data_IF_700494770987
#
_entry.id   IF_700494770987
#
_cell.length_a   1.000
_cell.length_b   1.000
_cell.length_c   1.000
_cell.angle_alpha   90.00
_cell.angle_beta   90.00
_cell.angle_gamma   90.00
#
_symmetry.space_group_name_H-M   'P 1'
#
loop_
_entity.id
_entity.type
_entity.pdbx_description
1 polymer ?
#
# COMPACT_ATOMS: atom_id res chain seq x y z
N UNK A 1 13.75 -16.29 8.30
CA UNK A 1 13.72 -17.13 8.24
C UNK A 1 12.32 -17.67 7.89
N UNK A 2 11.02 -17.25 8.66
CA UNK A 2 9.92 -17.55 7.63
C UNK A 2 9.76 -17.24 6.48
N UNK A 3 9.66 -15.61 6.67
CA UNK A 3 9.75 -14.86 4.96
C UNK A 3 10.16 -15.71 4.02
N UNK A 4 11.54 -16.45 4.70
CA UNK A 4 12.16 -16.47 3.16
C UNK A 4 11.89 -18.08 3.08
N UNK A 5 11.23 -18.75 3.68
CA UNK A 5 11.12 -20.12 3.73
C UNK A 5 9.62 -20.00 3.13
N UNK A 6 8.78 -19.01 3.45
CA UNK A 6 7.52 -18.60 2.48
C UNK A 6 7.87 -18.49 1.39
N UNK A 7 8.77 -17.57 0.65
CA UNK A 7 9.10 -17.01 -0.81
C UNK A 7 9.90 -18.42 -1.42
N UNK A 8 10.72 -19.52 -0.58
CA UNK A 8 10.94 -21.22 -1.12
C UNK A 8 10.07 -21.21 -1.69
N UNK A 9 9.04 -21.62 -0.72
CA UNK A 9 8.00 -22.26 -0.59
C UNK A 9 6.59 -22.54 -1.85
N UNK A 10 6.89 -21.62 -2.97
CA UNK A 10 6.49 -20.42 -3.90
C UNK A 10 7.14 -21.31 -5.09
N UNK A 11 8.52 -22.06 -4.69
CA UNK A 11 9.28 -22.85 -5.73
C UNK A 11 9.31 -24.31 -5.21
N UNK A 12 9.27 -24.48 -4.41
CA UNK A 12 9.76 -25.83 -3.41
C UNK A 12 9.18 -25.79 -2.73
N UNK A 13 8.07 -27.36 -3.08
CA UNK A 13 7.26 -27.86 -2.07
C UNK A 13 7.79 -28.18 -0.54
N UNK A 14 9.38 -28.73 -0.30
CA UNK A 14 10.02 -28.69 0.21
C UNK A 14 10.29 -27.75 1.95
N UNK A 15 9.99 -26.76 0.80
CA UNK A 15 9.95 -25.70 2.14
C UNK A 15 8.42 -25.50 2.69
N UNK A 16 7.45 -26.06 2.41
CA UNK A 16 5.93 -25.58 2.77
C UNK A 16 5.67 -26.04 4.01
N UNK A 17 6.09 -27.03 4.79
CA UNK A 17 6.04 -27.58 6.27
C UNK A 17 6.96 -26.83 6.74
N UNK A 18 8.27 -26.48 6.17
CA UNK A 18 9.23 -25.26 7.26
C UNK A 18 8.19 -24.19 7.14
N UNK A 19 8.02 -23.25 6.55
CA UNK A 19 7.25 -21.88 6.32
C UNK A 19 6.49 -21.89 7.71
N UNK A 20 5.44 -23.03 7.71
CA UNK A 20 4.35 -23.08 8.56
C UNK A 20 5.20 -22.89 10.05
N UNK A 21 6.25 -24.59 9.94
CA UNK A 21 6.79 -24.54 11.62
C UNK A 21 7.24 -22.94 11.85
N UNK A 22 8.14 -22.33 10.91
CA UNK A 22 9.00 -20.92 11.17
C UNK A 22 8.07 -19.79 11.60
N UNK A 23 7.06 -19.75 11.15
CA UNK A 23 5.60 -18.64 11.94
C UNK A 23 4.97 -19.29 12.55
N UNK A 24 4.83 -20.24 12.98
CA UNK A 24 4.47 -20.97 14.57
C UNK A 24 5.38 -20.33 15.83
N UNK A 25 6.61 -20.58 15.55
CA UNK A 25 8.06 -20.74 16.00
C UNK A 25 8.01 -19.00 16.79
N UNK A 26 8.05 -17.65 15.28
CA UNK A 26 8.39 -16.62 15.44
C UNK A 26 7.30 -15.99 16.13
N UNK A 27 5.92 -16.68 16.37
CA UNK A 27 4.38 -15.94 16.62
C UNK A 27 4.55 -16.27 18.13
N UNK A 28 4.95 -17.72 18.79
CA UNK A 28 5.49 -18.25 20.21
C UNK A 28 6.31 -17.39 20.77
N UNK A 29 7.07 -17.14 20.04
CA UNK A 29 8.86 -16.25 20.74
C UNK A 29 8.34 -15.10 20.85
N UNK A 30 7.76 -14.26 19.73
CA UNK A 30 7.00 -13.10 19.80
C UNK A 30 5.96 -12.84 21.03
N UNK A 31 5.60 -13.53 21.86
CA UNK A 31 4.17 -13.81 22.21
C UNK A 31 4.87 -13.86 23.84
N UNK A 32 6.26 -14.17 23.77
CA UNK A 32 6.91 -15.05 24.79
C UNK A 32 7.46 -13.52 25.09
N UNK A 33 7.82 -12.75 24.36
CA UNK A 33 8.58 -11.60 24.24
C UNK A 33 7.95 -10.33 24.98
N UNK A 34 6.89 -10.41 24.51
CA UNK A 34 5.78 -9.45 24.73
C UNK A 34 5.48 -9.52 25.98
N UNK A 35 4.75 -10.89 26.91
CA UNK A 35 4.49 -11.26 28.15
C UNK A 35 5.83 -10.60 29.09
N UNK A 36 6.88 -11.39 28.70
CA UNK A 36 8.37 -10.85 29.39
C UNK A 36 8.93 -9.57 30.03
N UNK A 37 8.31 -8.62 29.38
CA UNK A 37 8.88 -7.74 29.34
C UNK A 37 8.15 -6.01 29.15
N UNK A 38 8.99 -5.01 29.98
CA UNK A 38 8.43 -3.73 30.14
C UNK A 38 9.62 -2.70 29.27
N UNK A 39 9.31 -2.60 28.16
CA UNK A 39 9.89 -2.10 27.39
C UNK A 39 10.05 -2.10 25.78
N UNK A 40 10.22 -1.15 25.10
CA UNK A 40 9.78 -0.84 23.52
C UNK A 40 11.47 -2.01 23.28
N UNK A 41 11.72 -2.88 22.25
CA UNK A 41 12.13 -3.90 21.82
C UNK A 41 11.96 -3.28 20.54
N UNK A 42 13.62 -2.96 19.42
CA UNK A 42 13.82 -2.91 18.20
C UNK A 42 12.89 -4.56 17.13
N UNK A 43 13.96 -5.39 17.92
CA UNK A 43 13.89 -6.93 17.52
C UNK A 43 12.13 -7.03 17.19
N UNK A 44 11.94 -6.73 18.87
CA UNK A 44 10.02 -7.54 18.31
C UNK A 44 9.32 -6.17 17.51
N UNK A 45 9.19 -5.11 17.16
CA UNK A 45 9.08 -4.45 16.19
C UNK A 45 9.04 -5.10 15.02
N UNK A 46 10.46 -5.27 14.31
CA UNK A 46 11.18 -5.78 13.68
C UNK A 46 10.35 -7.03 12.97
N UNK A 47 10.09 -8.19 13.90
CA UNK A 47 10.01 -9.14 14.10
C UNK A 47 8.75 -8.64 13.29
N UNK A 48 7.26 -7.99 14.10
CA UNK A 48 6.05 -7.79 13.81
C UNK A 48 5.96 -7.24 12.27
N UNK A 49 6.80 -6.65 11.91
CA UNK A 49 7.14 -5.81 10.39
C UNK A 49 7.39 -6.95 9.63
N UNK A 50 8.27 -7.68 9.73
CA UNK A 50 8.40 -9.20 9.09
C UNK A 50 7.32 -10.24 8.98
N UNK A 51 6.27 -10.08 10.26
CA UNK A 51 4.98 -10.78 9.88
C UNK A 51 4.22 -9.99 9.25
N UNK A 52 4.17 -8.78 9.05
CA UNK A 52 3.02 -8.27 8.02
C UNK A 52 3.44 -8.35 6.82
N UNK A 53 5.05 -8.07 6.22
CA UNK A 53 5.30 -8.45 5.02
C UNK A 53 5.08 -10.10 4.77
N UNK A 54 5.28 -10.87 5.70
CA UNK A 54 4.90 -12.33 5.65
C UNK A 54 3.52 -12.37 4.63
N UNK A 55 2.43 -11.64 5.03
CA UNK A 55 1.01 -11.76 4.44
C UNK A 55 1.10 -10.92 3.53
N UNK A 56 2.27 -10.42 3.23
CA UNK A 56 1.75 -9.82 1.63
C UNK A 56 2.14 -11.32 0.58
N UNK A 57 2.96 -11.96 0.50
CA UNK A 57 3.10 -13.15 0.14
C UNK A 57 2.11 -14.35 0.47
N UNK A 58 1.38 -14.41 1.48
CA UNK A 58 -0.09 -14.73 1.45
C UNK A 58 -1.25 -14.15 1.00
N UNK A 59 -1.18 -13.37 0.50
CA UNK A 59 -2.19 -12.37 0.58
C UNK A 59 -3.45 -12.27 1.45
N UNK A 60 -2.96 -12.48 2.37
CA UNK A 60 -3.77 -12.64 3.97
C UNK A 60 -3.80 -11.19 4.79
N UNK A 61 -5.51 -10.38 4.07
CA UNK A 61 -5.62 -8.90 4.52
C UNK A 61 -6.08 -9.03 5.61
N UNK A 62 -6.36 -10.08 6.76
CA UNK A 62 -7.02 -9.92 7.80
C UNK A 62 -5.40 -10.04 8.31
N UNK A 63 -5.04 -10.95 8.44
CA UNK A 63 -3.38 -11.36 9.18
C UNK A 63 -2.90 -10.04 8.98
N UNK A 64 -2.54 -9.55 7.87
CA UNK A 64 -1.79 -7.95 7.83
C UNK A 64 -2.42 -6.87 8.28
N UNK A 65 -3.78 -6.50 8.79
CA UNK A 65 -4.31 -5.43 9.36
C UNK A 65 -4.21 -6.00 11.27
N UNK A 66 -3.87 -7.10 11.59
CA UNK A 66 -4.34 -7.14 12.98
C UNK A 66 -2.38 -6.91 13.33
N UNK A 67 -1.49 -7.47 12.08
CA UNK A 67 -0.51 -6.91 12.24
C UNK A 67 0.02 -5.44 12.27
N UNK A 68 -0.39 -5.06 11.46
CA UNK A 68 -0.29 -3.55 11.24
C UNK A 68 -0.75 -3.01 12.84
N UNK A 69 -1.75 -3.27 13.11
CA UNK A 69 -2.82 -2.76 14.74
C UNK A 69 -1.80 -3.07 15.82
N UNK A 70 -0.93 -4.74 15.75
CA UNK A 70 -0.28 -4.38 17.16
C UNK A 70 1.43 -3.33 16.57
N UNK A 71 2.02 -3.22 15.29
CA UNK A 71 2.65 -2.61 15.35
C UNK A 71 2.68 -1.53 15.38
N UNK A 72 1.55 -0.72 15.30
CA UNK A 72 1.15 1.08 15.24
C UNK A 72 0.91 1.11 16.84
N UNK A 73 0.27 0.46 17.76
CA UNK A 73 0.18 0.15 19.34
C UNK A 73 1.65 0.09 20.18
N UNK A 74 2.70 -0.40 19.63
CA UNK A 74 3.96 -0.65 19.84
C UNK A 74 4.92 0.83 19.81
N UNK A 75 4.28 1.95 18.22
CA UNK A 75 4.97 2.20 17.77
C UNK A 75 4.40 3.96 18.50
N UNK A 76 3.53 3.54 19.01
CA UNK A 76 2.68 5.17 19.82
C UNK A 76 3.01 4.59 21.04
N UNK A 77 3.39 3.83 21.65
CA UNK A 77 3.69 3.49 23.23
C UNK A 77 5.41 4.00 23.58
N UNK A 78 5.81 3.31 21.91
CA UNK A 78 7.07 4.53 22.03
C UNK A 78 7.94 5.95 21.89
N UNK A 79 6.43 6.53 20.94
CA UNK A 79 6.62 7.32 21.14
C UNK A 79 5.85 8.44 22.35
N UNK A 80 5.49 7.97 22.91
CA UNK A 80 5.30 8.67 24.25
C UNK A 80 5.82 8.68 25.03
N UNK A 81 7.28 7.97 24.95
CA UNK A 81 8.49 7.63 26.07
C UNK A 81 9.85 8.52 25.21
N UNK A 82 9.75 8.50 23.35
CA UNK A 82 10.93 8.90 23.15
C UNK A 82 10.24 9.50 22.19
N UNK A 83 11.07 10.92 22.01
CA UNK A 83 10.48 12.18 20.54
C UNK A 83 11.54 11.92 20.12
N UNK A 84 12.63 11.32 20.01
CA UNK A 84 13.59 11.45 18.27
C UNK A 84 14.33 9.98 18.09
N UNK A 85 13.64 9.30 17.96
CA UNK A 85 13.78 7.82 17.85
C UNK A 85 15.40 8.42 17.11
N UNK A 86 16.37 7.13 17.17
CA UNK A 86 17.35 6.65 16.26
C UNK A 86 17.17 6.18 14.61
N UNK A 87 18.46 6.61 13.65
CA UNK A 87 18.25 6.16 12.37
C UNK A 87 17.39 4.37 12.42
N UNK A 88 17.74 4.20 13.00
CA UNK A 88 17.31 2.26 12.69
C UNK A 88 15.91 2.15 12.98
N UNK A 89 15.64 2.78 14.13
CA UNK A 89 14.02 2.89 14.48
C UNK A 89 13.36 3.42 13.98
N UNK A 90 13.62 4.57 13.23
CA UNK A 90 12.82 5.56 12.29
C UNK A 90 12.80 4.60 10.75
N UNK A 91 13.75 3.97 10.76
CA UNK A 91 14.03 2.80 9.18
C UNK A 91 12.97 2.13 9.24
N UNK A 92 12.91 1.37 10.16
CA UNK A 92 11.13 0.64 10.64
C UNK A 92 10.06 1.34 10.64
N UNK A 93 10.11 2.49 11.31
CA UNK A 93 8.98 3.20 11.25
C UNK A 93 8.50 3.38 9.64
N UNK A 94 9.22 3.83 8.89
CA UNK A 94 9.22 4.19 7.24
C UNK A 94 8.26 2.83 6.78
N UNK A 95 9.09 1.85 6.98
CA UNK A 95 8.35 0.46 6.37
C UNK A 95 7.43 -0.07 6.81
N UNK A 96 7.41 0.17 7.92
CA UNK A 96 5.62 0.09 9.01
C UNK A 96 4.41 0.94 8.21
N UNK A 97 5.42 2.19 7.84
CA UNK A 97 4.25 3.26 7.68
C UNK A 97 3.68 3.30 6.33
N UNK A 98 4.69 2.68 5.40
CA UNK A 98 4.22 2.57 3.94
C UNK A 98 3.23 1.44 3.81
N UNK A 99 3.56 -0.10 4.47
CA UNK A 99 2.61 -0.45 4.59
C UNK A 99 1.05 -0.17 5.08
N UNK A 100 0.98 0.04 6.87
CA UNK A 100 0.00 0.56 6.80
C UNK A 100 -0.98 1.69 6.17
N UNK A 101 -0.15 2.67 5.40
CA UNK A 101 -0.56 3.70 4.19
C UNK A 101 -1.55 2.49 3.22
N UNK A 102 -0.80 1.67 2.75
CA UNK A 102 -1.31 0.47 1.41
C UNK A 102 -2.74 0.15 2.19
N UNK A 103 -2.09 -0.45 3.00
CA UNK A 103 -4.16 -1.15 4.11
C UNK A 103 -4.82 -0.23 4.23
N UNK A 104 -4.41 1.05 4.86
CA UNK A 104 -5.78 2.19 5.24
C UNK A 104 -6.77 2.12 3.45
N UNK A 105 -5.95 2.39 2.29
CA UNK A 105 -6.50 2.42 1.04
C UNK A 105 -7.05 1.15 0.97
N UNK A 106 -6.44 -0.17 1.23
CA UNK A 106 -7.53 -1.34 0.54
C UNK A 106 -8.37 -1.93 1.01
N UNK A 107 -8.40 -1.60 2.63
CA UNK A 107 -9.14 -2.94 3.69
C UNK A 107 -9.71 -1.55 4.46
N UNK A 108 -10.19 -0.17 3.92
CA UNK A 108 -11.00 0.94 4.67
C UNK A 108 -11.54 0.64 6.31
N UNK A 109 -9.77 0.13 7.00
CA UNK A 109 -10.02 0.15 8.49
C UNK A 109 -9.86 1.30 9.11
N UNK A 110 -10.26 2.19 9.48
CA UNK A 110 -10.39 3.34 10.15
C UNK A 110 -9.35 3.27 11.82
N UNK A 111 -9.08 2.36 12.54
CA UNK A 111 -8.69 2.23 13.22
C UNK A 111 -7.14 2.24 13.73
N UNK A 112 -6.46 1.79 12.15
CA UNK A 112 -5.07 1.76 11.91
C UNK A 112 -4.10 3.12 12.18
N UNK A 113 -3.14 2.86 12.49
CA UNK A 113 -2.32 4.03 13.03
C UNK A 113 -2.09 5.34 12.36
N UNK A 114 -2.37 6.48 12.44
CA UNK A 114 -2.12 7.94 11.70
C UNK A 114 -1.74 9.13 12.68
N UNK A 115 -1.30 8.94 13.65
CA UNK A 115 -0.47 9.64 14.29
C UNK A 115 0.78 10.49 13.87
N UNK A 116 0.89 10.09 12.97
CA UNK A 116 2.68 10.02 12.65
C UNK A 116 2.59 10.49 10.95
N UNK A 117 1.10 10.38 10.25
CA UNK A 117 0.56 11.37 9.14
C UNK A 117 0.23 12.65 9.20
N UNK A 118 0.19 12.91 10.04
CA UNK A 118 -0.26 14.64 10.44
C UNK A 118 1.20 15.42 10.33
N UNK A 119 2.05 15.37 10.83
CA UNK A 119 3.41 15.53 11.26
C UNK A 119 4.54 16.22 9.90
N UNK A 120 4.41 15.43 8.47
CA UNK A 120 4.75 15.70 7.05
C UNK A 120 6.26 15.31 6.95
N UNK A 121 6.68 14.31 8.04
CA UNK A 121 8.28 13.71 7.40
C UNK A 121 8.20 12.53 8.15
N UNK A 122 8.29 11.35 7.06
CA UNK A 122 9.04 10.15 7.46
C UNK A 122 10.31 9.50 6.77
N UNK A 123 11.24 10.01 7.19
CA UNK A 123 12.48 9.74 6.41
C UNK A 123 13.59 9.41 7.21
N UNK A 124 13.88 8.36 8.00
CA UNK A 124 15.51 7.87 8.06
C UNK A 124 15.87 7.72 6.79
N UNK A 125 14.99 8.16 6.10
CA UNK A 125 16.63 7.69 4.02
C UNK A 125 16.25 8.94 3.48
N UNK A 126 15.95 10.13 3.93
CA UNK A 126 16.62 11.13 3.41
C UNK A 126 17.76 11.27 2.25
N UNK A 127 18.93 10.70 3.17
CA UNK A 127 20.37 11.00 2.39
C UNK A 127 20.45 9.74 1.59
N UNK A 128 18.94 9.10 1.56
CA UNK A 128 19.61 7.77 0.44
C UNK A 128 18.45 7.92 -0.81
N UNK A 129 18.94 7.88 -1.80
CA UNK A 129 18.19 7.71 -3.24
C UNK A 129 17.10 6.81 -3.08
N UNK A 130 16.59 6.38 -2.21
CA UNK A 130 15.43 5.08 -1.42
C UNK A 130 14.13 5.73 -2.22
N UNK A 131 13.59 4.57 -2.87
CA UNK A 131 12.14 5.28 -3.16
C UNK A 131 10.78 5.33 -1.89
N UNK A 132 11.51 4.72 -1.18
CA UNK A 132 10.25 5.30 -0.28
C UNK A 132 10.20 6.80 0.61
N UNK A 133 11.64 7.24 0.90
CA UNK A 133 11.65 8.68 0.93
C UNK A 133 11.33 9.51 -0.11
N UNK A 134 11.47 8.78 -1.32
CA UNK A 134 10.91 10.12 -2.60
C UNK A 134 9.30 10.22 -2.57
N UNK A 135 8.25 9.01 -1.48
CA UNK A 135 6.66 8.95 -1.52
C UNK A 135 6.10 9.46 -0.69
N UNK A 136 6.79 9.71 0.63
CA UNK A 136 7.00 10.05 1.95
C UNK A 136 5.64 10.65 2.62
N UNK A 137 5.73 11.98 1.34
CA UNK A 137 4.59 13.18 1.80
C UNK A 137 3.60 12.57 0.89
N UNK A 138 3.76 11.81 -0.08
CA UNK A 138 2.43 11.60 -1.11
C UNK A 138 1.67 10.72 -0.15
N UNK A 139 2.18 9.47 0.42
CA UNK A 139 1.84 8.28 1.08
C UNK A 139 0.89 9.48 2.51
N UNK A 140 1.32 10.47 3.17
CA UNK A 140 1.50 10.94 3.66
C UNK A 140 0.07 11.28 3.87
N UNK A 141 -0.47 12.12 2.80
CA UNK A 141 -1.69 12.76 1.95
C UNK A 141 -2.75 11.59 1.86
N UNK A 142 -2.10 10.22 1.20
CA UNK A 142 -2.89 9.41 1.06
C UNK A 142 -3.28 8.81 2.15
N UNK A 143 -2.37 8.42 3.10
CA UNK A 143 -3.28 7.90 4.57
C UNK A 143 -4.36 8.92 5.04
N UNK A 144 -4.29 10.34 4.99
CA UNK A 144 -5.33 11.02 5.64
C UNK A 144 -6.42 11.02 4.54
N UNK A 145 -6.49 10.85 3.35
CA UNK A 145 -7.79 10.77 2.32
C UNK A 145 -8.79 9.73 2.90
N UNK A 146 -7.60 8.45 3.21
CA UNK A 146 -8.63 7.53 3.68
C UNK A 146 -9.51 7.49 5.27
N UNK A 147 -9.27 8.46 5.83
CA UNK A 147 -9.98 8.85 6.76
C UNK A 147 -11.20 9.32 6.36
N UNK A 148 -11.29 10.00 5.17
CA UNK A 148 -12.33 10.18 4.73
C UNK A 148 -13.52 8.79 3.86
N UNK A 149 -12.53 8.16 3.84
CA UNK A 149 -13.25 6.76 3.06
C UNK A 149 -13.94 5.81 4.45
N UNK A 150 -13.96 5.77 5.15
CA UNK A 150 -14.30 5.30 6.39
C UNK A 150 -15.21 5.97 7.62
N UNK A 151 -15.38 7.32 6.77
CA UNK A 151 -16.48 7.91 7.79
C UNK A 151 -17.74 7.85 6.70
N UNK A 152 -18.95 7.60 7.14
CA UNK A 152 -20.36 7.18 6.19
C UNK A 152 -21.24 8.26 7.22
N UNK A 153 -20.71 9.19 8.48
CA UNK A 153 -21.26 10.34 8.49
C UNK A 153 -20.74 11.84 7.17
N UNK A 154 -19.78 11.62 6.45
CA UNK A 154 -20.11 12.36 5.67
C UNK A 154 -20.93 12.26 4.17
N UNK A 155 -22.19 13.00 4.26
CA UNK A 155 -23.34 12.85 3.59
C UNK A 155 -22.40 13.21 1.84
N UNK A 156 -22.70 12.68 0.78
CA UNK A 156 -22.29 12.82 -0.37
C UNK A 156 -22.22 14.62 -1.24
N UNK A 157 -23.28 15.16 -0.36
CA UNK A 157 -23.22 16.53 -0.26
C UNK A 157 -22.08 17.41 0.42
N UNK A 158 -21.54 16.55 1.76
CA UNK A 158 -20.63 16.95 2.30
C UNK A 158 -19.10 16.92 1.99
N UNK A 159 -18.65 16.06 1.29
CA UNK A 159 -17.32 15.87 0.92
C UNK A 159 -16.85 16.51 -0.05
N UNK A 160 -17.77 17.71 -1.45
CA UNK A 160 -17.34 18.97 -1.90
C UNK A 160 -17.03 20.08 -0.77
N UNK A 161 -17.50 19.51 0.38
CA UNK A 161 -17.66 21.27 1.18
C UNK A 161 -16.83 20.80 2.20
N UNK A 162 -15.64 19.49 2.34
CA UNK A 162 -14.98 19.41 3.42
C UNK A 162 -13.81 20.39 2.83
N UNK A 163 -13.05 21.08 3.80
CA UNK A 163 -12.03 22.45 3.59
C UNK A 163 -10.84 21.44 3.14
N UNK A 164 -10.66 19.97 4.51
CA UNK A 164 -9.26 19.23 4.71
C UNK A 164 -9.23 18.74 3.27
N UNK A 165 -10.16 17.89 3.07
CA UNK A 165 -10.17 17.08 1.35
C UNK A 165 -9.74 18.12 0.38
N UNK A 166 -9.96 19.23 0.28
CA UNK A 166 -9.65 20.10 -0.85
C UNK A 166 -8.48 20.79 -0.54
N UNK A 167 -7.85 20.79 0.71
CA UNK A 167 -6.15 20.62 0.97
C UNK A 167 -5.82 19.80 0.63
N UNK A 168 -5.98 18.51 1.03
CA UNK A 168 -5.10 17.44 0.02
C UNK A 168 -4.74 17.74 -1.29
N UNK A 169 -5.98 17.55 -2.04
CA UNK A 169 -6.29 17.61 -3.41
C UNK A 169 -5.81 18.55 -4.04
N UNK A 170 -5.63 19.72 -3.56
CA UNK A 170 -4.28 20.81 -3.76
C UNK A 170 -3.31 20.29 -3.70
N UNK A 171 -2.48 19.88 -2.25
CA UNK A 171 -1.30 19.40 -2.40
C UNK A 171 -0.89 17.86 -3.36
N UNK A 172 -1.95 17.10 -3.77
CA UNK A 172 -1.24 15.84 -4.71
C UNK A 172 -1.26 16.77 -5.62
N UNK A 173 -1.95 17.56 -6.15
CA UNK A 173 -1.91 18.24 -7.77
C UNK A 173 -0.48 18.79 -7.65
N UNK A 174 0.20 19.62 -6.74
CA UNK A 174 0.74 20.67 -6.62
C UNK A 174 2.27 19.39 -6.61
N UNK A 175 1.79 18.07 -5.75
CA UNK A 175 3.14 17.42 -5.35
C UNK A 175 3.79 16.96 -6.42
N UNK A 176 4.67 16.72 -6.34
CA UNK A 176 5.61 16.35 -7.32
C UNK A 176 7.41 15.07 -6.83
N UNK A 177 7.71 14.11 -7.49
CA UNK A 177 8.78 13.47 -6.93
C UNK A 177 10.28 14.31 -6.96
N UNK A 178 11.29 14.09 -5.94
CA UNK A 178 12.61 14.54 -6.10
C UNK A 178 12.79 14.57 -7.29
N UNK A 179 14.07 15.29 -7.29
CA UNK A 179 14.46 15.57 -8.40
C UNK A 179 16.01 14.48 -8.80
N UNK A 180 16.43 14.34 -7.89
CA UNK A 180 17.66 13.25 -7.54
C UNK A 180 17.30 11.38 -7.23
N UNK A 181 16.15 11.01 -7.80
CA UNK A 181 15.56 9.68 -7.64
C UNK A 181 15.73 9.43 -9.79
N UNK A 182 15.98 8.22 -9.98
CA UNK A 182 16.13 7.42 -11.04
C UNK A 182 14.56 7.68 -11.54
N UNK A 183 14.84 7.64 -12.91
CA UNK A 183 13.31 8.04 -13.53
C UNK A 183 12.19 7.02 -13.48
N UNK A 184 13.03 5.27 -13.41
CA UNK A 184 12.00 4.79 -12.83
C UNK A 184 10.76 4.77 -11.82
N UNK A 185 11.72 5.18 -10.71
CA UNK A 185 11.48 6.22 -9.57
C UNK A 185 10.44 6.95 -9.99
N UNK A 186 10.55 8.13 -10.06
CA UNK A 186 10.02 9.39 -11.23
C UNK A 186 8.56 8.73 -11.71
N UNK A 187 9.02 7.70 -12.59
CA UNK A 187 7.46 7.26 -12.75
C UNK A 187 6.52 6.87 -11.78
N UNK A 188 7.13 6.07 -11.79
CA UNK A 188 6.74 5.12 -10.30
C UNK A 188 5.68 5.91 -9.54
N UNK A 189 6.49 7.31 -8.96
CA UNK A 189 6.21 8.13 -7.69
C UNK A 189 4.80 8.68 -8.08
N UNK A 190 5.19 9.36 -9.65
CA UNK A 190 4.03 9.65 -10.71
C UNK A 190 2.72 8.94 -10.94
N UNK A 191 3.11 7.79 -11.22
CA UNK A 191 1.82 6.48 -10.90
C UNK A 191 0.69 6.66 -9.76
N UNK A 192 1.85 6.44 -8.65
CA UNK A 192 1.26 6.54 -7.37
C UNK A 192 0.27 8.27 -6.89
N UNK A 193 0.95 9.13 -7.48
CA UNK A 193 0.04 10.94 -7.23
C UNK A 193 -0.92 10.39 -8.08
N UNK A 194 -1.18 9.92 -9.76
CA UNK A 194 -2.20 9.84 -9.75
C UNK A 194 -3.47 8.92 -9.67
N UNK A 195 -3.33 7.87 -9.36
CA UNK A 195 -3.73 7.05 -8.34
C UNK A 195 -4.41 7.44 -7.07
N UNK A 196 -3.85 7.93 -6.28
CA UNK A 196 -4.58 8.92 -5.35
C UNK A 196 -5.01 9.88 -5.73
N UNK A 197 -5.01 10.72 -6.99
CA UNK A 197 -6.16 11.61 -7.27
C UNK A 197 -7.01 10.64 -7.94
N UNK A 198 -7.01 9.95 -8.52
CA UNK A 198 -8.39 8.74 -8.75
C UNK A 198 -8.79 8.29 -7.74
N UNK A 199 -8.62 7.84 -6.28
CA UNK A 199 -9.10 7.36 -4.93
C UNK A 199 -9.61 8.84 -4.65
N UNK A 200 -9.13 9.95 -4.78
CA UNK A 200 -9.65 11.57 -4.35
C UNK A 200 -11.39 11.53 -5.22
N UNK A 201 -11.34 11.34 -6.29
CA UNK A 201 -12.68 11.46 -6.78
C UNK A 201 -13.37 10.58 -7.20
N UNK A 202 -13.12 9.33 -6.58
CA UNK A 202 -13.88 8.35 -5.75
C UNK A 202 -14.64 8.75 -4.60
N UNK A 203 -13.96 9.51 -4.15
CA UNK A 203 -14.68 9.88 -2.54
C UNK A 203 -14.95 10.94 -2.62
N UNK A 204 -14.69 12.25 -3.69
CA UNK A 204 -15.59 13.65 -4.06
C UNK A 204 -16.89 13.27 -5.13
N UNK A 205 -16.72 12.76 -5.95
CA UNK A 205 -17.69 12.30 -6.72
C UNK A 205 -17.68 11.25 -7.60
N UNK A 206 -18.94 10.53 -6.62
CA UNK A 206 -18.94 8.75 -6.99
C UNK A 206 -19.70 8.94 -8.63
N UNK A 207 -20.20 9.95 -9.43
CA UNK A 207 -20.82 9.74 -10.68
C UNK A 207 -20.89 9.78 -11.71
N UNK A 208 -19.66 10.53 -11.90
CA UNK A 208 -19.12 11.62 -13.18
C UNK A 208 -17.75 10.38 -13.57
N UNK A 209 -17.30 10.32 -14.42
CA UNK A 209 -16.01 10.66 -15.66
C UNK A 209 -15.84 11.85 -15.76
N UNK A 210 -15.07 12.49 -14.98
CA UNK A 210 -14.63 14.02 -14.86
C UNK A 210 -13.57 14.01 -16.22
N UNK A 211 -13.17 14.94 -16.89
CA UNK A 211 -11.19 15.04 -17.19
C UNK A 211 -10.53 14.66 -16.63
N UNK A 212 -10.69 15.57 -15.13
CA UNK A 212 -9.53 14.81 -14.53
C UNK A 212 -9.26 13.53 -14.12
N UNK A 213 -10.26 12.62 -13.99
CA UNK A 213 -10.35 11.39 -13.62
C UNK A 213 -9.55 10.52 -15.08
N UNK A 214 -10.10 10.69 -16.37
CA UNK A 214 -9.75 10.34 -17.26
C UNK A 214 -8.17 10.45 -17.90
N UNK A 215 -7.87 12.29 -16.81
CA UNK A 215 -6.03 12.40 -17.79
C UNK A 215 -5.61 11.65 -16.21
N UNK A 216 -5.62 11.11 -15.15
CA UNK A 216 -5.55 10.57 -14.14
C UNK A 216 -5.23 9.38 -14.63
N UNK A 217 -6.48 8.78 -14.85
CA UNK A 217 -5.94 7.40 -15.30
C UNK A 217 -4.76 6.76 -16.31
N UNK A 218 -5.40 8.12 -18.12
CA UNK A 218 -3.97 7.56 -18.57
C UNK A 218 -2.71 7.95 -18.15
N UNK A 219 -2.64 8.85 -17.32
CA UNK A 219 -1.41 9.17 -16.75
C UNK A 219 -0.53 7.95 -16.16
N UNK A 220 -1.60 7.30 -15.39
CA UNK A 220 -1.07 5.75 -14.30
C UNK A 220 -0.41 4.79 -15.70
N UNK A 221 -1.10 4.69 -16.65
CA UNK A 221 -0.99 3.84 -17.87
C UNK A 221 0.34 4.15 -18.26
N UNK A 222 0.39 5.40 -18.97
CA UNK A 222 1.54 5.85 -19.38
C UNK A 222 3.07 6.12 -18.57
N UNK A 223 3.16 6.58 -17.55
CA UNK A 223 4.25 6.06 -16.65
C UNK A 223 4.48 5.14 -16.27
N UNK A 224 3.54 4.38 -16.01
CA UNK A 224 3.79 2.38 -15.82
C UNK A 224 4.58 1.71 -17.15
N UNK A 225 4.19 2.38 -18.26
CA UNK A 225 4.65 1.88 -19.27
C UNK A 225 6.09 1.91 -19.79
N UNK A 226 6.29 3.15 -19.48
CA UNK A 226 7.83 3.44 -19.48
C UNK A 226 9.04 2.79 -18.52
N UNK A 227 8.37 1.78 -17.56
CA UNK A 227 9.33 1.38 -16.55
C UNK A 227 9.38 0.20 -16.95
N UNK A 228 10.63 -0.67 -16.84
CA UNK A 228 11.19 -1.90 -17.21
C UNK A 228 10.37 -2.71 -15.98
N UNK A 229 9.91 -4.25 -16.49
CA UNK A 229 9.45 -5.02 -15.57
C UNK A 229 10.89 -5.52 -14.59
N UNK A 230 12.43 -5.29 -15.16
CA UNK A 230 13.38 -5.32 -14.04
C UNK A 230 13.71 -4.47 -13.37
N UNK A 231 13.15 -3.41 -13.28
CA UNK A 231 13.46 -2.41 -12.33
C UNK A 231 12.93 -2.85 -10.81
N UNK A 232 13.92 -2.41 -9.86
CA UNK A 232 13.33 -2.38 -8.33
C UNK A 232 12.09 -1.32 -8.41
N UNK A 233 11.81 -0.97 -8.88
CA UNK A 233 10.30 0.06 -8.69
C UNK A 233 9.57 -0.35 -8.59
N UNK A 234 9.32 -1.50 -9.76
CA UNK A 234 8.12 -2.29 -9.77
C UNK A 234 7.33 -3.25 -8.57
N UNK A 235 8.21 -3.01 -7.87
CA UNK A 235 8.05 -3.63 -6.18
C UNK A 235 6.34 -2.78 -6.23
N UNK A 236 6.52 -1.72 -6.49
CA UNK A 236 5.46 -0.74 -5.95
C UNK A 236 4.21 -0.23 -7.25
N UNK A 237 4.01 -1.44 -7.81
CA UNK A 237 3.26 -0.79 -8.88
C UNK A 237 2.07 -1.60 -8.77
N UNK A 238 1.79 -1.96 -7.71
CA UNK A 238 0.76 -3.05 -7.61
C UNK A 238 -1.02 -2.26 -6.77
N UNK A 239 -0.56 -1.16 -6.41
CA UNK A 239 -1.66 -0.22 -6.05
C UNK A 239 -1.73 0.39 -7.72
N UNK A 240 -0.75 1.40 -8.18
CA UNK A 240 -1.19 2.05 -9.35
C UNK A 240 -1.86 1.43 -10.46
N UNK A 241 -1.41 0.11 -10.43
CA UNK A 241 -1.87 -0.94 -11.36
C UNK A 241 -3.70 -1.49 -11.22
N UNK A 242 -3.61 -1.58 -9.51
CA UNK A 242 -4.94 -2.04 -8.94
C UNK A 242 -6.24 -0.90 -9.47
N UNK A 243 -5.98 0.54 -8.97
CA UNK A 243 -6.91 1.57 -9.07
C UNK A 243 -7.05 1.84 -10.73
N UNK A 244 -5.95 1.60 -11.57
CA UNK A 244 -6.25 2.03 -12.87
C UNK A 244 -6.81 0.61 -13.56
N UNK A 245 -6.78 -0.62 -13.15
CA UNK A 245 -7.79 -1.15 -13.50
C UNK A 245 -9.15 -1.57 -12.94
N UNK A 246 -9.34 -0.69 -11.89
CA UNK A 246 -10.55 -1.03 -11.63
C UNK A 246 -11.47 0.19 -11.93
N UNK A 247 -10.67 1.54 -12.33
CA UNK A 247 -11.31 2.61 -12.80
C UNK A 247 -11.18 2.69 -14.71
N UNK A 248 -10.65 1.53 -15.36
CA UNK A 248 -10.43 0.83 -16.44
C UNK A 248 -12.47 0.83 -16.82
N UNK A 249 -13.32 0.01 -15.97
CA UNK A 249 -14.37 -0.20 -16.20
C UNK A 249 -15.66 0.69 -16.06
N UNK A 250 -15.50 2.10 -15.41
CA UNK A 250 -16.23 3.45 -16.00
C UNK A 250 -15.21 4.01 -16.65
N UNK A 251 -14.60 4.38 -17.36
CA UNK A 251 -14.04 5.39 -18.01
C UNK A 251 -14.08 4.49 -19.75
N UNK A 252 -14.58 3.60 -19.92
CA UNK A 252 -14.35 2.56 -21.36
C UNK A 252 -12.78 2.80 -22.12
N UNK A 253 -11.87 2.26 -20.63
CA UNK A 253 -10.90 2.09 -21.14
C UNK A 253 -10.28 1.22 -21.84
N UNK A 254 -9.33 0.88 -22.57
CA UNK A 254 -9.12 0.82 -24.32
C UNK A 254 -8.44 -1.15 -23.89
N UNK A 255 -9.36 -1.91 -24.64
CA UNK A 255 -8.97 -3.44 -24.55
C UNK A 255 -6.97 -3.69 -24.20
N UNK A 256 -6.63 -2.90 -24.85
CA UNK A 256 -4.88 -2.17 -24.92
C UNK A 256 -4.23 -2.29 -23.54
N UNK A 257 -5.35 -1.12 -23.03
CA UNK A 257 -4.83 -0.78 -21.22
C UNK A 257 -4.74 -2.19 -20.37
N UNK A 258 -6.45 -2.35 -20.49
CA UNK A 258 -6.41 -4.14 -19.61
C UNK A 258 -5.48 -5.08 -20.09
N UNK A 259 -5.23 -5.69 -21.27
CA UNK A 259 -4.28 -6.29 -21.76
C UNK A 259 -2.48 -5.79 -21.04
N UNK A 260 -2.25 -4.49 -21.50
CA UNK A 260 -1.18 -3.94 -20.54
C UNK A 260 -1.01 -4.24 -19.25
N UNK A 261 -1.96 -4.46 -18.29
CA UNK A 261 -2.33 -4.29 -17.05
C UNK A 261 -2.49 -5.86 -16.53
N UNK A 262 -2.90 -6.51 -17.28
CA UNK A 262 -2.96 -7.98 -16.74
C UNK A 262 -1.54 -8.41 -17.42
N UNK A 263 -0.94 -8.22 -18.34
CA UNK A 263 0.79 -8.57 -18.93
C UNK A 263 1.44 -8.38 -17.35
N UNK A 264 1.44 -7.10 -17.18
CA UNK A 264 2.53 -6.44 -16.15
C UNK A 264 2.11 -6.92 -14.94
N UNK A 265 0.75 -7.37 -14.23
CA UNK A 265 0.82 -8.35 -13.44
C UNK A 265 1.01 -9.94 -13.30
N UNK A 266 1.04 -9.81 -14.80
CA UNK A 266 1.50 -11.84 -15.47
C UNK A 266 3.12 -11.81 -14.67
N UNK A 267 3.41 -10.57 -15.48
CA UNK A 267 5.32 -10.20 -15.21
C UNK A 267 5.64 -10.30 -14.13
N UNK A 268 5.10 -9.48 -12.73
CA UNK A 268 5.70 -9.42 -11.63
C UNK A 268 5.12 -10.38 -11.34
N UNK A 269 4.12 -11.26 -11.46
CA UNK A 269 4.20 -12.63 -10.85
C UNK A 269 5.20 -13.53 -10.94
N UNK A 270 5.53 -13.53 -12.27
CA UNK A 270 6.68 -14.43 -12.69
C UNK A 270 7.69 -14.51 -12.12
N UNK A 271 8.14 -13.33 -11.85
CA UNK A 271 9.37 -12.74 -10.96
C UNK A 271 9.27 -12.86 -9.91
N UNK A 272 8.14 -12.47 -8.75
CA UNK A 272 8.24 -12.34 -7.60
C UNK A 272 7.69 -13.29 -7.21
N UNK A 273 6.77 -14.35 -7.28
CA UNK A 273 6.01 -15.00 -7.17
C UNK A 273 5.40 -14.88 -5.48
N UNK A 274 4.45 -13.33 -5.71
CA UNK A 274 3.68 -13.15 -4.45
C UNK A 274 2.29 -13.39 -4.73
N UNK A 275 1.61 -14.23 -4.03
CA UNK A 275 0.10 -14.47 -4.44
C UNK A 275 -0.70 -13.31 -3.61
N UNK A 276 -0.57 -11.79 -3.47
CA UNK A 276 -1.00 -10.62 -3.50
C UNK A 276 -1.54 -10.25 -5.10
N UNK A 277 -0.18 -10.15 -5.47
CA UNK A 277 -0.49 -9.91 -7.30
C UNK A 277 -1.24 -11.16 -8.07
N UNK A 278 -1.37 -11.99 -7.86
CA UNK A 278 -2.51 -13.03 -8.09
C UNK A 278 -4.06 -12.88 -7.53
N UNK A 279 -4.14 -12.56 -6.53
CA UNK A 279 -5.46 -11.64 -5.80
C UNK A 279 -5.90 -10.32 -6.35
N UNK A 280 -5.14 -9.77 -6.79
CA UNK A 280 -5.19 -8.56 -7.66
C UNK A 280 -5.58 -8.59 -9.20
N UNK A 281 -5.11 -9.45 -9.74
CA UNK A 281 -5.14 -10.06 -11.01
C UNK A 281 -6.53 -10.98 -11.16
N UNK A 282 -6.89 -11.90 -10.16
CA UNK A 282 -8.36 -12.48 -9.99
C UNK A 282 -9.59 -11.22 -10.05
N UNK A 283 -8.97 -10.21 -9.12
CA UNK A 283 -10.35 -9.39 -9.15
C UNK A 283 -10.11 -8.27 -10.10
N UNK A 284 -9.59 -8.33 -10.40
CA UNK A 284 -9.37 -7.06 -11.85
C UNK A 284 -9.92 -8.13 -13.08
N UNK A 285 -9.70 -9.41 -13.40
CA UNK A 285 -10.24 -10.07 -14.54
C UNK A 285 -12.44 -10.11 -13.92
N UNK A 286 -12.53 -10.43 -12.74
CA UNK A 286 -13.75 -10.42 -12.65
C UNK A 286 -14.31 -9.30 -12.54
N UNK A 287 -14.15 -8.05 -12.48
CA UNK A 287 -14.28 -6.61 -12.87
C UNK A 287 -15.05 -6.46 -14.07
N UNK A 288 -13.69 -7.05 -14.66
CA UNK A 288 -13.41 -6.78 -16.38
C UNK A 288 -15.04 -7.59 -17.01
N UNK A 289 -15.22 -8.59 -16.13
CA UNK A 289 -15.81 -9.57 -17.23
C UNK A 289 -17.66 -9.48 -16.60
N UNK A 290 -17.70 -8.27 -15.68
CA UNK A 290 -19.09 -8.05 -15.42
C UNK A 290 -19.47 -8.80 -14.68
N UNK A 291 -19.10 -10.12 -14.53
CA UNK A 291 -19.44 -11.27 -13.63
C UNK A 291 -19.19 -11.13 -12.16
N UNK A 292 -19.22 -9.75 -11.58
CA UNK A 292 -19.37 -9.33 -10.16
C UNK A 292 -20.82 -8.50 -10.08
N UNK A 293 -21.98 -8.98 -9.90
CA UNK A 293 -22.78 -8.79 -8.59
C UNK A 293 -22.32 -8.14 -7.60
N UNK A 294 -22.00 -7.03 -7.25
CA UNK A 294 -21.04 -6.58 -6.19
C UNK A 294 -19.36 -7.67 -6.47
N UNK A 295 -18.63 -7.09 -7.04
CA UNK A 295 -17.03 -7.15 -6.43
C UNK A 295 -17.09 -6.67 -5.19
N UNK A 296 -17.80 -7.01 -3.99
CA UNK A 296 -17.72 -6.15 -2.84
C UNK A 296 -16.61 -5.63 -2.54
N UNK A 297 -17.40 -4.15 -2.14
CA UNK A 297 -16.62 -3.48 -2.06
C UNK A 297 -16.02 -2.90 -0.08
N UNK A 298 -16.47 -4.21 0.27
CA UNK A 298 -15.76 -5.53 1.41
C UNK A 298 -14.57 -5.83 0.81
N UNK A 299 -13.72 -6.47 -0.31
CA UNK A 299 -13.10 -6.79 -0.64
C UNK A 299 -11.21 -6.22 -0.54
N UNK A 300 -11.18 -6.70 0.97
CA UNK A 300 -9.81 -6.55 1.19
C UNK A 300 -8.97 -6.76 0.52
N UNK A 301 -8.05 -6.26 -0.19
CA UNK A 301 -6.56 -6.53 -0.91
C UNK A 301 -5.41 -6.11 -0.25
N UNK A 302 -4.61 -7.12 -0.41
CA UNK A 302 -3.16 -6.79 0.62
C UNK A 302 -2.24 -6.09 -0.74
N UNK A 303 -2.28 -4.53 -0.80
CA UNK A 303 -1.57 -3.74 -1.56
C UNK A 303 0.10 -3.40 -1.07
N UNK A 304 1.19 -3.79 -1.85
CA UNK A 304 2.80 -3.54 -1.49
C UNK A 304 2.98 -2.58 -2.39
#
# INVERSE_FOLDING_TARGET
>A
MSVSATHLATRYESFRIPSILYRDRVLNGLINSIHAQDGFQMTTLATIIMLNIHEVFEADAESWVKHLKAAGTFVRNYLQKCENPDTSTRMLFDIFLYHNALALISTKQSDLFMEYYTSNSWCALKDRSAFLASVDTLLSLVARLSVFATNPNVSNSDSERNPELSVIHRKLQLWSPPDDISDDARNTAEAMRHAALLYYNQLACPFGASNAVITSYQAIIDHLREISIFSPAVASHLWPLYTAGAASRHLNGTNDDREFISNRLSQMQASRSIKSIDRVRECLEKLWLGSGAEVDSRTSLVLF
#
